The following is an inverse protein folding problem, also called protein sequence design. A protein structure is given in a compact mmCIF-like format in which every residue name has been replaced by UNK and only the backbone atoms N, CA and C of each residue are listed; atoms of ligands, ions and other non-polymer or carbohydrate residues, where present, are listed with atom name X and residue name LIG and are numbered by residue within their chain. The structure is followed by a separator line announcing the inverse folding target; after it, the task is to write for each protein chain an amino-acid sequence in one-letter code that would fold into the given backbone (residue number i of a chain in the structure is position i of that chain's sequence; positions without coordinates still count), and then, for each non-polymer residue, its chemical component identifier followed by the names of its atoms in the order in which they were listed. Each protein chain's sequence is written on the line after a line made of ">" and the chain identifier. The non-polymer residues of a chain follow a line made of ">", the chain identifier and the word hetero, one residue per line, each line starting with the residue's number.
data_IF_601660641175
#
_entry.id   IF_601660641175
#
_cell.length_a   1.000
_cell.length_b   1.000
_cell.length_c   1.000
_cell.angle_alpha   90.00
_cell.angle_beta   90.00
_cell.angle_gamma   90.00
#
_symmetry.space_group_name_H-M   'P 1'
#
loop_
_entity.id
_entity.type
_entity.pdbx_description
1 polymer ?
#
# COMPACT_ATOMS: atom_id res chain seq x y z
N UNK A 1 -7.32 12.08 -11.20
CA UNK A 1 -6.04 11.02 -11.72
C UNK A 1 -6.12 10.20 -10.22
N UNK A 2 -5.82 8.99 -10.99
CA UNK A 2 -5.63 7.78 -10.20
C UNK A 2 -5.03 7.49 -9.07
N UNK A 3 -5.28 7.06 -8.21
CA UNK A 3 -4.20 6.78 -6.54
C UNK A 3 -3.04 5.80 -6.89
N UNK A 4 -2.85 5.17 -7.92
CA UNK A 4 -1.61 4.57 -7.90
C UNK A 4 -0.41 5.03 -9.57
N UNK A 5 -1.40 6.32 -9.58
CA UNK A 5 -0.95 7.79 -11.02
C UNK A 5 -0.03 8.32 -10.19
N UNK A 6 -0.98 8.92 -8.91
CA UNK A 6 -0.42 9.77 -8.22
C UNK A 6 0.98 9.73 -7.29
N UNK A 7 1.06 8.77 -7.42
CA UNK A 7 2.82 8.38 -6.53
C UNK A 7 3.76 7.58 -7.16
N UNK A 8 4.63 8.20 -7.51
CA UNK A 8 5.43 7.42 -8.60
C UNK A 8 6.53 6.51 -8.25
N UNK A 9 7.07 6.66 -7.27
CA UNK A 9 7.80 5.65 -6.46
C UNK A 9 7.29 4.08 -6.55
N UNK A 10 8.38 3.12 -7.07
CA UNK A 10 7.84 2.34 -7.81
C UNK A 10 7.38 1.41 -6.52
N UNK A 11 8.23 1.62 -5.04
CA UNK A 11 7.90 0.69 -3.71
C UNK A 11 6.68 1.27 -3.13
N UNK A 12 6.39 2.65 -2.87
CA UNK A 12 5.10 2.89 -2.74
C UNK A 12 3.69 2.47 -3.21
N UNK A 13 4.07 2.39 -4.54
CA UNK A 13 3.20 1.97 -5.50
C UNK A 13 2.91 0.55 -5.27
N UNK A 14 4.00 -0.16 -4.86
CA UNK A 14 3.86 -1.99 -4.58
C UNK A 14 2.65 -1.92 -3.08
N UNK A 15 3.68 -1.20 -1.97
CA UNK A 15 2.99 -1.67 -1.26
C UNK A 15 1.74 -1.00 -0.87
N UNK A 16 0.89 0.34 -1.59
CA UNK A 16 -0.20 0.17 -2.16
C UNK A 16 -0.94 -0.74 -2.74
N UNK A 17 -0.39 -1.14 -4.11
CA UNK A 17 -1.42 -2.59 -4.25
C UNK A 17 -1.47 -3.83 -3.46
N UNK A 18 -0.36 -3.91 -2.47
CA UNK A 18 -0.15 -5.36 -1.57
C UNK A 18 -1.67 -5.04 -0.86
N UNK A 19 -1.41 -3.65 0.17
CA UNK A 19 -2.58 -3.82 0.86
C UNK A 19 -3.53 -3.68 0.59
N UNK A 20 -3.87 -2.99 -1.16
CA UNK A 20 -5.25 -3.27 -1.61
C UNK A 20 -5.68 -4.40 -1.87
N UNK A 21 -4.83 -5.38 -2.46
CA UNK A 21 -5.13 -6.61 -2.50
C UNK A 21 -5.58 -7.55 -0.94
N UNK A 22 -5.18 -7.09 0.10
CA UNK A 22 -4.89 -7.90 1.60
C UNK A 22 -6.43 -7.07 1.58
N UNK A 23 -6.46 -5.64 1.39
CA UNK A 23 -7.92 -5.26 2.00
C UNK A 23 -9.45 -5.84 1.16
N UNK A 24 -9.36 -6.25 0.00
CA UNK A 24 -10.09 -6.89 -0.95
C UNK A 24 -9.89 -8.38 -0.43
N UNK A 25 -9.00 -9.23 -0.14
CA UNK A 25 -9.29 -10.51 0.57
C UNK A 25 -9.45 -10.71 1.86
N UNK A 26 -9.68 -9.35 2.50
CA UNK A 26 -10.32 -9.68 3.74
C UNK A 26 -11.88 -9.01 3.82
N UNK A 27 -12.21 -8.79 2.59
CA UNK A 27 -13.41 -7.96 2.72
C UNK A 27 -13.56 -7.01 3.43
N UNK A 28 -12.52 -5.62 3.68
CA UNK A 28 -12.52 -4.59 3.54
C UNK A 28 -12.67 -3.41 2.30
N UNK A 29 -14.23 -2.79 2.69
CA UNK A 29 -14.44 -1.68 1.44
C UNK A 29 -13.20 -1.10 0.60
N UNK A 30 -12.73 -0.82 -0.44
CA UNK A 30 -12.43 0.16 -1.40
C UNK A 30 -12.50 1.36 -1.10
N UNK A 31 -13.51 1.62 -0.88
CA UNK A 31 -14.52 3.20 -0.56
C UNK A 31 -13.65 3.84 0.21
N UNK A 32 -13.33 3.88 1.26
CA UNK A 32 -12.31 4.43 2.41
C UNK A 32 -11.52 4.93 1.62
N UNK A 33 -10.07 4.16 1.11
CA UNK A 33 -9.11 4.50 0.56
C UNK A 33 -9.35 5.47 -0.29
N UNK A 34 -10.18 5.55 -1.46
CA UNK A 34 -10.17 6.35 -2.33
C UNK A 34 -10.47 7.70 -1.38
N UNK A 35 -11.85 7.75 -0.44
CA UNK A 35 -11.76 8.87 0.22
C UNK A 35 -10.81 9.23 1.06
N UNK A 36 -10.37 8.73 1.78
CA UNK A 36 -9.08 8.76 2.75
C UNK A 36 -7.48 9.32 2.12
N UNK A 37 -7.41 8.78 1.11
CA UNK A 37 -6.30 8.71 0.89
C UNK A 37 -5.96 9.59 -0.45
N UNK A 38 -6.58 10.24 -1.36
CA UNK A 38 -6.60 11.05 -2.40
C UNK A 38 -6.63 12.39 -1.91
N UNK A 39 -6.25 12.66 -0.81
CA UNK A 39 -6.22 14.17 -0.33
C UNK A 39 -5.10 14.26 0.97
N UNK A 40 -3.88 12.70 0.68
CA UNK A 40 -2.97 12.65 1.79
C UNK A 40 -1.82 12.60 0.73
N UNK A 41 -0.62 13.74 1.15
CA UNK A 41 0.25 13.89 0.99
C UNK A 41 0.90 12.86 0.40
N UNK A 42 2.50 12.44 -0.18
CA UNK A 42 3.37 11.44 -0.07
C UNK A 42 3.76 10.92 1.10
N UNK A 43 4.12 11.75 2.16
CA UNK A 43 4.67 11.66 3.19
C UNK A 43 3.83 11.03 4.22
N UNK A 44 1.99 11.83 4.10
CA UNK A 44 1.80 11.20 5.15
C UNK A 44 0.60 9.79 4.13
N UNK A 45 0.80 9.51 3.01
CA UNK A 45 0.32 8.16 2.75
C UNK A 45 1.85 7.08 3.30
N UNK A 46 3.43 7.07 3.55
CA UNK A 46 4.24 6.78 3.83
C UNK A 46 3.77 6.32 5.06
N UNK A 47 3.50 7.12 5.95
CA UNK A 47 3.01 7.17 7.43
C UNK A 47 1.82 6.45 7.39
N UNK A 48 1.15 6.25 6.94
CA UNK A 48 -0.23 5.89 7.27
C UNK A 48 0.14 4.41 6.54
N UNK A 49 0.71 3.86 5.49
CA UNK A 49 1.37 2.42 5.38
C UNK A 49 2.06 2.01 6.55
N UNK A 50 3.19 2.96 7.02
CA UNK A 50 3.92 2.77 8.40
C UNK A 50 2.98 1.94 8.99
N UNK A 51 2.34 2.59 9.70
CA UNK A 51 1.15 2.60 10.79
C UNK A 51 0.35 1.27 10.55
N UNK A 52 -0.08 1.06 9.16
CA UNK A 52 -0.80 -0.70 8.84
C UNK A 52 0.13 -1.53 9.11
N UNK A 53 1.50 -1.31 8.66
CA UNK A 53 2.46 -2.66 8.60
C UNK A 53 2.50 -2.22 10.11
N UNK A 54 3.00 -1.37 11.26
CA UNK A 54 3.08 -1.89 12.77
C UNK A 54 1.89 -2.07 13.62
N UNK A 55 0.66 -2.46 12.72
CA UNK A 55 -0.54 -3.23 13.48
C UNK A 55 -0.32 -4.79 13.03
N UNK A 56 0.26 -5.08 12.19
CA UNK A 56 0.49 -6.39 12.27
C UNK A 56 2.25 -6.93 10.90
N UNK A 57 2.88 -7.30 12.22
CA UNK A 57 4.34 -8.03 12.17
C UNK A 57 3.90 -9.30 10.99
N UNK A 58 3.48 -10.46 10.86
CA UNK A 58 3.41 -11.00 10.18
C UNK A 58 2.68 -10.51 8.42
N UNK A 59 2.06 -9.14 8.23
CA UNK A 59 1.89 -8.53 7.23
C UNK A 59 3.06 -7.85 6.20
N UNK A 60 3.42 -7.14 7.66
CA UNK A 60 4.98 -6.30 7.41
C UNK A 60 5.93 -7.09 6.27
N UNK A 61 5.96 -8.61 7.40
CA UNK A 61 7.48 -9.03 6.41
C UNK A 61 6.89 -10.18 5.20
N UNK A 62 5.26 -10.39 5.01
CA UNK A 62 5.12 -10.61 3.71
C UNK A 62 5.12 -9.74 2.49
N UNK A 63 4.61 -8.30 2.98
CA UNK A 63 4.72 -6.96 2.07
C UNK A 63 6.28 -7.07 1.86
N UNK A 64 6.84 -7.15 2.57
CA UNK A 64 8.24 -6.62 1.75
C UNK A 64 8.92 -7.96 0.93
N UNK A 65 8.50 -9.51 1.46
CA UNK A 65 8.46 -10.55 0.65
C UNK A 65 7.93 -10.23 -0.43
N UNK A 66 7.12 -9.56 -1.22
CA UNK A 66 6.33 -9.50 -2.34
C UNK A 66 6.92 -8.19 -2.94
N UNK A 67 7.69 -7.03 -2.53
CA UNK A 67 8.60 -5.67 -2.58
C UNK A 67 9.43 -6.44 -3.36
N UNK A 68 10.40 -7.48 -2.40
CA UNK A 68 11.18 -8.13 -3.11
C UNK A 68 11.57 -8.56 -4.30
N UNK A 69 10.57 -9.58 -4.30
CA UNK A 69 10.22 -10.62 -5.70
C UNK A 69 9.91 -9.68 -7.03
N UNK A 70 8.92 -8.58 -7.02
CA UNK A 70 8.36 -7.26 -7.87
C UNK A 70 10.03 -7.24 -8.48
N UNK A 71 10.72 -6.58 -7.12
CA UNK A 71 11.94 -5.48 -7.70
C UNK A 71 12.68 -6.74 -8.69
N UNK A 72 13.25 -8.51 -8.17
CA UNK A 72 13.35 -9.12 -9.12
C UNK A 72 13.03 -9.65 -10.14
N UNK A 73 11.56 -9.24 -10.65
CA UNK A 73 11.27 -9.77 -11.73
C UNK A 73 11.09 -8.51 -13.14
N UNK A 74 11.21 -7.50 -12.75
CA UNK A 74 11.74 -5.93 -13.33
C UNK A 74 13.03 -5.56 -13.83
#
# INVERSE_FOLDING_TARGET
>A
ISLFRQFGGTELRLKLVWLCWLDLMTGNSLDDWTKNLKHKSEKDLEQWIIARQGQSEPLTNLMDQYVLMAYRTS
#
